data_IF_204956621769
#
_entry.id   IF_204956621769
#
_cell.length_a   1.000
_cell.length_b   1.000
_cell.length_c   1.000
_cell.angle_alpha   90.00
_cell.angle_beta   90.00
_cell.angle_gamma   90.00
#
_symmetry.space_group_name_H-M   'P 1'
#
loop_
_entity.id
_entity.type
_entity.pdbx_description
1 polymer ?
#
# COMPACT_ATOMS: atom_id res chain seq x y z
N UNK A 1 3.95 -26.62 10.83
CA UNK A 1 2.90 -25.93 11.43
C UNK A 1 3.70 -24.81 11.91
N UNK A 2 3.85 -23.50 11.66
CA UNK A 2 4.50 -22.44 12.46
C UNK A 2 4.32 -22.23 13.99
N UNK A 3 5.61 -22.19 14.43
CA UNK A 3 5.03 -21.52 15.83
C UNK A 3 4.25 -20.69 16.72
N UNK A 4 3.93 -20.42 17.28
CA UNK A 4 2.71 -19.63 18.31
C UNK A 4 3.86 -18.69 18.47
N UNK A 5 3.20 -17.37 18.04
CA UNK A 5 4.04 -16.25 19.14
C UNK A 5 3.90 -16.47 20.75
N UNK A 6 5.13 -15.93 21.01
CA UNK A 6 4.86 -16.24 22.65
C UNK A 6 4.23 -15.00 22.91
N UNK A 7 3.79 -14.55 24.07
CA UNK A 7 3.34 -13.43 24.63
C UNK A 7 5.00 -12.58 25.15
N UNK A 8 4.62 -11.50 24.55
CA UNK A 8 5.98 -10.53 25.32
C UNK A 8 7.50 -10.29 23.53
N UNK A 9 7.10 -11.45 23.04
CA UNK A 9 8.00 -11.56 21.83
C UNK A 9 7.36 -10.44 20.41
N UNK A 10 7.95 -9.12 20.65
CA UNK A 10 8.09 -7.92 19.81
C UNK A 10 8.95 -8.40 19.06
N UNK A 11 8.88 -9.79 18.17
CA UNK A 11 9.16 -9.70 17.03
C UNK A 11 8.41 -9.07 15.94
N UNK A 12 9.50 -8.11 15.21
CA UNK A 12 8.97 -7.36 13.95
C UNK A 12 8.66 -8.39 12.95
N UNK A 13 7.25 -9.33 13.62
CA UNK A 13 6.75 -10.49 12.95
C UNK A 13 6.23 -9.59 11.53
N UNK A 14 6.51 -10.34 10.37
CA UNK A 14 6.43 -9.94 9.25
C UNK A 14 5.17 -9.24 9.14
N UNK A 15 5.02 -7.93 8.93
CA UNK A 15 3.62 -7.41 8.49
C UNK A 15 3.06 -8.41 7.51
N UNK A 16 1.85 -8.88 7.60
CA UNK A 16 1.07 -9.23 6.81
C UNK A 16 1.30 -8.82 5.39
N UNK A 17 2.28 -9.46 4.55
CA UNK A 17 1.67 -8.63 2.84
C UNK A 17 0.67 -7.79 2.37
N UNK A 18 0.23 -7.32 3.04
CA UNK A 18 -1.13 -6.49 2.61
C UNK A 18 -1.41 -5.60 1.24
N UNK A 19 -1.40 -6.21 0.38
CA UNK A 19 -1.40 -5.35 -0.86
C UNK A 19 -2.85 -4.92 -1.39
N UNK A 20 -2.25 -3.29 -1.32
CA UNK A 20 -3.37 -2.12 -1.43
C UNK A 20 -3.24 -1.44 -2.79
N UNK A 21 -4.40 -1.74 -3.85
CA UNK A 21 -4.44 -0.88 -5.06
C UNK A 21 -4.63 0.54 -4.30
N UNK A 22 -4.44 1.29 -5.08
CA UNK A 22 -4.31 2.76 -5.04
C UNK A 22 -5.64 2.78 -5.78
N UNK A 23 -6.10 4.16 -4.77
CA UNK A 23 -7.49 4.68 -4.88
C UNK A 23 -7.22 4.99 -6.56
N UNK A 24 -8.73 5.34 -7.43
CA UNK A 24 -8.72 5.77 -8.94
C UNK A 24 -8.44 6.79 -8.90
N UNK A 25 -8.87 7.38 -7.70
CA UNK A 25 -8.92 9.22 -7.52
C UNK A 25 -7.60 9.91 -6.60
N UNK A 26 -7.08 10.78 -7.25
CA UNK A 26 -5.78 11.85 -6.74
C UNK A 26 -6.68 12.19 -5.01
N UNK A 27 -5.53 12.02 -4.60
CA UNK A 27 -6.42 12.66 -3.19
C UNK A 27 -5.61 12.24 -1.96
N UNK A 28 -5.72 12.75 -0.21
CA UNK A 28 -4.63 12.11 0.68
C UNK A 28 -5.58 10.81 1.02
N UNK A 29 -5.12 9.34 1.49
CA UNK A 29 -5.89 8.51 2.15
C UNK A 29 -5.28 7.65 3.08
N UNK A 30 -5.98 7.70 4.19
CA UNK A 30 -5.40 7.04 5.27
C UNK A 30 -6.25 5.55 5.36
N UNK A 31 -4.87 4.74 5.81
CA UNK A 31 -5.36 3.07 5.69
C UNK A 31 -4.91 3.27 7.63
N UNK A 32 -5.88 2.40 8.49
CA UNK A 32 -5.57 2.21 9.87
C UNK A 32 -5.89 0.36 9.97
N UNK A 33 -4.56 -0.19 10.41
CA UNK A 33 -4.60 -1.64 10.89
C UNK A 33 -4.92 -1.92 11.90
N UNK A 34 -5.71 -2.69 12.33
CA UNK A 34 -5.85 -3.20 14.09
C UNK A 34 -5.95 -4.60 13.74
N UNK A 35 -5.12 -4.90 14.81
CA UNK A 35 -5.07 -6.62 14.75
C UNK A 35 -5.61 -7.46 16.18
N UNK A 36 -6.62 -7.83 15.72
CA UNK A 36 -8.13 -8.51 16.93
C UNK A 36 -7.17 -10.14 17.24
N UNK A 37 -7.04 -10.51 18.37
CA UNK A 37 -6.13 -11.91 19.19
C UNK A 37 -7.84 -12.49 18.81
N UNK A 38 -7.04 -13.85 19.12
CA UNK A 38 -7.96 -14.80 19.22
C UNK A 38 -9.12 -14.72 20.62
N UNK A 39 -8.63 -14.18 21.64
CA UNK A 39 -9.03 -13.53 22.77
C UNK A 39 -10.25 -12.43 22.20
N UNK A 40 -10.37 -11.71 21.21
CA UNK A 40 -11.21 -10.34 20.78
C UNK A 40 -10.43 -9.75 21.33
N UNK A 41 -9.28 -9.29 21.81
CA UNK A 41 -8.61 -8.07 22.35
C UNK A 41 -7.58 -7.17 21.14
N UNK A 42 -8.46 -6.01 20.63
CA UNK A 42 -7.37 -4.92 19.67
C UNK A 42 -6.34 -4.49 20.10
N UNK A 43 -5.70 -4.37 19.06
CA UNK A 43 -3.94 -3.57 19.26
C UNK A 43 -4.87 -2.22 19.00
N UNK A 44 -3.13 -1.29 19.56
CA UNK A 44 -3.63 0.04 18.53
C UNK A 44 -3.64 0.20 17.53
N UNK A 45 -4.21 0.90 16.46
CA UNK A 45 -4.28 1.09 15.60
C UNK A 45 -2.80 1.83 14.50
N UNK A 46 -2.37 0.93 13.67
CA UNK A 46 -0.72 1.57 13.08
C UNK A 46 -1.52 2.16 11.89
N UNK A 47 -1.05 3.38 11.29
CA UNK A 47 -1.63 4.14 10.28
C UNK A 47 -0.69 4.35 9.41
N UNK A 48 -1.16 4.14 8.03
CA UNK A 48 -0.26 4.74 6.72
C UNK A 48 -1.29 5.78 6.11
N UNK A 49 0.02 6.90 5.75
CA UNK A 49 -0.99 7.80 4.99
C UNK A 49 -0.19 8.34 3.28
N UNK A 50 -1.29 8.25 2.75
CA UNK A 50 -0.75 7.87 1.36
C UNK A 50 -1.45 8.98 0.42
N UNK A 51 -0.85 9.66 -0.60
CA UNK A 51 -1.12 10.75 -1.07
C UNK A 51 -1.04 10.19 -2.89
N UNK A 52 -2.35 9.57 -3.53
CA UNK A 52 -2.70 9.92 -4.69
C UNK A 52 -2.50 10.67 -5.47
N UNK A 53 -1.67 10.80 -7.08
CA UNK A 53 -1.31 12.10 -7.27
C UNK A 53 -1.79 11.95 -8.92
N UNK A 54 -2.39 12.67 -9.88
CA UNK A 54 -3.10 12.59 -10.68
C UNK A 54 -1.12 11.94 -11.23
N UNK A 55 -1.54 10.50 -12.66
CA UNK A 55 -0.83 10.17 -13.40
C UNK A 55 -0.44 11.27 -14.40
N UNK A 56 0.68 10.96 -15.00
CA UNK A 56 1.46 12.08 -15.43
C UNK A 56 0.54 12.24 -16.58
N UNK A 57 -0.31 13.14 -16.58
CA UNK A 57 -1.24 13.08 -18.35
C UNK A 57 -0.51 13.03 -19.70
N UNK A 58 0.47 12.39 -19.76
CA UNK A 58 1.14 12.31 -21.42
C UNK A 58 1.74 11.22 -21.56
N UNK A 59 0.62 10.28 -21.93
CA UNK A 59 0.80 9.64 -22.66
C UNK A 59 -0.24 9.46 -23.85
N UNK A 60 -0.22 10.43 -24.71
CA UNK A 60 0.41 10.15 -26.08
C UNK A 60 1.22 10.75 -26.95
N UNK A 61 1.53 11.81 -26.41
CA UNK A 61 2.41 12.82 -26.90
C UNK A 61 4.01 12.23 -27.48
N UNK A 62 4.10 11.47 -26.18
CA UNK A 62 5.49 10.68 -26.08
C UNK A 62 6.26 9.88 -27.81
N UNK A 63 5.38 9.78 -28.21
CA UNK A 63 5.70 8.89 -29.62
C UNK A 63 5.38 9.97 -30.87
N UNK A 64 4.48 11.31 -30.82
CA UNK A 64 4.28 12.19 -31.32
C UNK A 64 5.44 12.76 -31.81
N UNK A 65 7.06 12.63 -31.18
CA UNK A 65 8.33 13.20 -31.00
C UNK A 65 9.45 12.38 -31.59
N UNK A 66 9.05 11.12 -31.48
CA UNK A 66 10.27 9.72 -31.95
C UNK A 66 9.46 9.41 -33.05
N UNK A 67 8.35 9.86 -33.91
CA UNK A 67 7.45 9.21 -35.15
C UNK A 67 8.36 10.01 -36.02
N UNK A 68 9.52 10.75 -36.33
CA UNK A 68 10.51 11.72 -37.04
C UNK A 68 11.42 11.16 -37.71
N UNK A 69 11.54 9.80 -37.76
CA UNK A 69 12.81 8.54 -38.50
C UNK A 69 11.87 7.75 -38.93
N UNK A 70 11.16 7.73 -40.50
CA UNK A 70 11.16 7.44 -41.42
C UNK A 70 10.64 8.16 -42.65
N UNK A 71 11.99 8.74 -43.18
CA UNK A 71 11.66 9.04 -44.61
C UNK A 71 13.05 8.57 -45.45
#
# INVERSE_FOLDING_TARGET
>A
MPPALQPGDIRRTALPDIRLRAPDRPGRYRVQLIVVDHLGRESAPAVLRLTVVPGPGWWPRFWDRLGRWKR
#
